data_IF_388194941337
#
_entry.id   IF_388194941337
#
_cell.length_a   1.000
_cell.length_b   1.000
_cell.length_c   1.000
_cell.angle_alpha   90.00
_cell.angle_beta   90.00
_cell.angle_gamma   90.00
#
_symmetry.space_group_name_H-M   'P 1'
#
loop_
_entity.id
_entity.type
_entity.pdbx_description
1 polymer ?
#
# COMPACT_ATOMS: atom_id res chain seq x y z
N UNK A 1 61.64 4.20 47.41
CA UNK A 1 62.56 4.33 46.14
C UNK A 1 61.59 3.90 45.36
N UNK A 2 60.34 3.76 44.72
CA UNK A 2 59.03 2.44 43.24
C UNK A 2 58.75 3.73 42.89
N UNK A 3 58.78 3.41 41.75
CA UNK A 3 58.09 3.85 40.36
C UNK A 3 56.26 4.62 40.40
N UNK A 4 56.42 5.25 40.19
CA UNK A 4 54.66 5.42 39.67
C UNK A 4 53.98 4.54 38.50
N UNK A 5 52.88 3.63 38.43
CA UNK A 5 52.75 2.65 37.21
C UNK A 5 52.26 4.10 36.64
N UNK A 6 52.56 3.71 35.59
CA UNK A 6 52.32 4.28 34.33
C UNK A 6 50.58 3.37 33.66
N UNK A 7 49.54 4.06 34.18
CA UNK A 7 48.51 3.77 33.38
C UNK A 7 48.32 4.77 32.12
N UNK A 8 48.82 4.18 31.15
CA UNK A 8 48.21 4.57 29.51
C UNK A 8 47.10 4.59 29.33
N UNK A 9 46.52 5.91 28.40
CA UNK A 9 45.61 6.04 27.79
C UNK A 9 44.64 4.95 27.68
N UNK A 10 43.50 5.18 28.09
CA UNK A 10 42.50 4.16 27.66
C UNK A 10 42.15 4.44 26.59
N UNK A 11 42.29 3.14 26.00
CA UNK A 11 41.89 2.41 24.36
C UNK A 11 40.66 3.19 23.73
N UNK A 12 40.57 3.52 22.14
CA UNK A 12 39.42 4.04 22.14
C UNK A 12 38.44 2.83 22.62
N UNK A 13 37.44 3.29 23.13
CA UNK A 13 36.34 2.21 23.26
C UNK A 13 35.43 1.63 22.21
N UNK A 14 34.57 0.55 22.13
CA UNK A 14 34.03 0.22 21.11
C UNK A 14 33.54 1.41 20.28
N UNK A 15 33.61 1.46 18.95
CA UNK A 15 33.01 2.85 18.63
C UNK A 15 31.39 2.39 18.39
N UNK A 16 30.48 3.33 19.15
CA UNK A 16 28.99 3.42 19.34
C UNK A 16 28.45 3.25 17.46
N UNK A 17 27.68 1.83 17.58
CA UNK A 17 26.71 1.62 16.30
C UNK A 17 26.61 3.13 15.86
N UNK A 18 26.65 3.44 14.70
CA UNK A 18 26.47 4.94 13.71
C UNK A 18 25.03 4.38 13.74
N UNK A 19 24.02 4.73 14.71
CA UNK A 19 22.89 4.80 14.10
C UNK A 19 22.38 5.06 12.59
N UNK A 20 21.52 5.05 11.81
CA UNK A 20 21.19 4.90 10.15
C UNK A 20 20.45 6.27 10.76
N UNK A 21 21.03 6.93 9.65
CA UNK A 21 20.74 8.74 9.74
C UNK A 21 19.31 9.15 9.96
N UNK A 22 19.01 8.91 11.21
CA UNK A 22 17.16 9.34 11.42
C UNK A 22 16.99 10.94 11.03
N UNK A 23 17.84 11.67 11.15
CA UNK A 23 17.96 13.31 10.75
C UNK A 23 17.40 13.26 9.59
N UNK A 24 18.08 12.40 8.57
CA UNK A 24 17.09 12.45 6.94
C UNK A 24 15.68 12.15 6.74
N UNK A 25 15.38 11.80 7.52
CA UNK A 25 13.71 11.66 7.47
C UNK A 25 13.21 12.56 7.82
N UNK A 26 13.25 13.50 8.85
CA UNK A 26 12.60 14.58 10.02
C UNK A 26 11.59 15.53 8.87
N UNK A 27 12.19 15.67 7.97
CA UNK A 27 11.09 16.51 7.64
C UNK A 27 10.27 15.77 6.32
N UNK A 28 10.84 14.34 5.91
CA UNK A 28 9.75 13.42 5.55
C UNK A 28 8.35 13.25 6.38
N UNK A 29 9.17 12.86 7.51
CA UNK A 29 8.23 12.22 8.60
C UNK A 29 7.27 13.34 9.19
N UNK A 30 7.64 14.51 9.21
CA UNK A 30 6.98 15.89 9.47
C UNK A 30 5.75 16.46 8.62
N UNK A 31 6.01 15.93 6.94
CA UNK A 31 5.20 16.03 6.47
C UNK A 31 4.64 14.75 5.91
N UNK A 32 4.36 13.95 6.20
CA UNK A 32 3.63 12.34 6.66
C UNK A 32 2.27 13.09 8.04
N UNK A 33 3.21 13.92 9.35
CA UNK A 33 2.29 13.87 10.52
C UNK A 33 0.93 14.88 9.61
N UNK A 34 1.81 15.99 9.29
CA UNK A 34 0.97 16.86 8.69
C UNK A 34 -0.34 16.54 7.63
N UNK A 35 0.15 15.40 6.57
CA UNK A 35 -0.60 14.95 6.04
C UNK A 35 -1.93 14.25 6.53
N UNK A 36 -1.34 13.62 7.26
CA UNK A 36 -2.67 12.79 8.18
C UNK A 36 -3.48 13.18 9.17
N UNK A 37 -2.63 14.80 9.72
CA UNK A 37 -3.31 15.54 11.19
C UNK A 37 -4.64 16.23 9.87
N UNK A 38 -4.30 16.72 8.58
CA UNK A 38 -5.19 17.58 7.83
C UNK A 38 -6.22 16.53 7.24
N UNK A 39 -5.93 14.84 6.61
CA UNK A 39 -7.25 14.23 6.24
C UNK A 39 -7.79 13.60 7.35
N UNK A 40 -7.32 13.66 8.49
CA UNK A 40 -7.98 12.95 10.03
C UNK A 40 -8.28 13.57 10.64
N UNK A 41 -8.73 15.06 10.55
CA UNK A 41 -8.62 16.35 11.37
C UNK A 41 -9.67 15.92 11.86
N UNK A 42 -10.06 16.53 13.63
CA UNK A 42 -11.01 16.65 14.23
C UNK A 42 -11.07 18.05 14.52
N UNK A 43 -12.47 18.55 14.22
CA UNK A 43 -13.53 19.75 14.06
C UNK A 43 -14.28 20.16 15.52
N UNK A 44 -13.73 21.36 15.97
CA UNK A 44 -14.76 21.68 17.28
C UNK A 44 -16.22 22.15 16.90
N UNK A 45 -16.31 22.53 14.90
CA UNK A 45 -17.41 23.01 14.29
C UNK A 45 -17.08 22.95 12.76
N UNK A 46 -18.27 22.96 12.31
CA UNK A 46 -18.04 23.01 10.77
C UNK A 46 -17.25 24.18 9.82
N UNK A 47 -16.83 25.26 10.55
CA UNK A 47 -16.19 26.08 10.41
C UNK A 47 -14.78 26.29 11.37
N UNK A 48 -14.41 25.46 12.34
CA UNK A 48 -13.20 25.99 13.63
C UNK A 48 -12.67 24.59 13.64
N UNK A 49 -11.51 24.48 13.40
CA UNK A 49 -10.50 23.06 13.83
C UNK A 49 -10.82 23.01 15.53
N UNK A 50 -10.20 22.02 15.71
CA UNK A 50 -10.37 21.79 17.34
C UNK A 50 -9.27 22.15 17.78
N UNK A 51 -9.15 22.98 18.65
CA UNK A 51 -7.86 23.90 19.06
C UNK A 51 -6.19 23.08 19.83
N UNK A 52 -6.91 21.62 20.20
CA UNK A 52 -6.33 20.81 20.13
C UNK A 52 -5.73 20.33 18.96
N UNK A 53 -5.97 19.83 17.89
CA UNK A 53 -5.95 19.40 16.93
C UNK A 53 -5.00 20.75 15.95
N UNK A 54 -5.07 21.65 16.06
CA UNK A 54 -4.43 22.71 15.68
C UNK A 54 -3.23 23.05 16.63
N UNK A 55 -2.49 23.03 17.77
CA UNK A 55 -1.83 22.98 18.16
C UNK A 55 -0.50 21.61 18.11
N UNK A 56 -1.45 20.41 17.64
CA UNK A 56 -0.69 19.42 16.74
C UNK A 56 -0.16 19.63 15.51
N UNK A 57 -1.06 20.05 15.01
CA UNK A 57 -0.32 20.50 13.11
C UNK A 57 0.29 21.77 13.52
N UNK A 58 0.43 22.73 14.06
CA UNK A 58 1.31 23.81 14.24
C UNK A 58 2.97 23.50 14.71
N UNK A 59 2.89 22.45 15.81
CA UNK A 59 3.87 22.88 17.17
C UNK A 59 4.95 21.57 17.07
N UNK A 60 4.00 20.14 16.15
CA UNK A 60 4.76 19.05 16.03
C UNK A 60 5.80 19.14 14.83
N UNK A 61 6.62 18.89 15.00
CA UNK A 61 7.78 19.15 14.19
C UNK A 61 8.81 17.53 14.56
N UNK A 62 8.85 16.94 13.38
CA UNK A 62 9.90 15.57 14.02
C UNK A 62 10.98 16.49 13.16
N UNK A 63 12.10 16.40 14.16
CA UNK A 63 13.64 17.16 14.41
C UNK A 63 14.50 16.31 12.87
N UNK A 64 14.95 17.13 11.97
CA UNK A 64 15.89 16.82 11.19
C UNK A 64 16.29 17.74 10.24
N UNK A 65 17.10 18.06 9.46
CA UNK A 65 17.40 19.02 8.07
C UNK A 65 16.86 18.04 7.00
N UNK A 66 16.38 18.17 5.71
CA UNK A 66 16.11 17.93 4.33
C UNK A 66 15.25 18.87 3.74
N UNK A 67 15.39 18.90 2.71
CA UNK A 67 14.82 19.91 1.07
C UNK A 67 13.27 19.32 1.13
N UNK A 68 12.82 20.68 0.48
CA UNK A 68 11.22 20.59 1.08
C UNK A 68 10.99 19.39 0.15
N UNK A 69 10.07 18.47 1.13
CA UNK A 69 9.06 16.91 0.31
C UNK A 69 8.25 17.74 0.31
N UNK A 70 7.19 17.82 -0.92
CA UNK A 70 5.82 18.08 -0.44
C UNK A 70 4.66 16.53 -0.66
N UNK A 71 4.56 15.84 0.30
CA UNK A 71 3.85 14.46 0.17
C UNK A 71 2.26 14.89 -0.46
N UNK A 72 2.15 14.01 -1.45
CA UNK A 72 0.64 13.96 -2.11
C UNK A 72 0.17 12.25 -2.10
N UNK A 73 -1.20 12.21 -1.90
CA UNK A 73 -1.66 11.19 -2.30
C UNK A 73 -1.12 11.08 -4.05
N UNK A 74 -0.50 10.14 -4.24
CA UNK A 74 -0.78 9.06 -5.54
C UNK A 74 -1.87 7.91 -5.46
N UNK A 75 -2.69 8.27 -6.23
CA UNK A 75 -3.88 7.17 -6.37
C UNK A 75 -2.91 6.68 -7.44
N UNK A 76 -3.01 4.60 -7.20
CA UNK A 76 -2.69 4.09 -8.19
C UNK A 76 -3.79 4.17 -9.81
N UNK A 77 -3.09 4.53 -10.80
CA UNK A 77 -3.83 4.84 -12.00
C UNK A 77 -3.94 2.93 -12.58
N UNK A 78 -4.93 2.81 -12.76
CA UNK A 78 -5.26 1.26 -13.58
C UNK A 78 -4.33 0.71 -14.74
N UNK A 79 -2.89 0.86 -14.21
CA UNK A 79 -1.83 0.39 -14.99
C UNK A 79 -1.39 -1.53 -15.21
N UNK A 80 -0.53 -1.45 -15.53
CA UNK A 80 0.29 -2.52 -15.79
C UNK A 80 0.65 -3.13 -14.45
N UNK A 81 0.16 -3.90 -13.51
CA UNK A 81 0.38 -4.24 -12.12
C UNK A 81 -0.77 -4.83 -11.32
N UNK A 82 -2.41 -4.30 -11.46
CA UNK A 82 -3.39 -4.52 -10.58
C UNK A 82 -4.01 -6.28 -11.19
N UNK A 83 -3.23 -6.97 -11.49
CA UNK A 83 -3.23 -8.76 -12.38
C UNK A 83 -3.89 -9.45 -11.50
N UNK A 84 -3.04 -9.18 -10.35
CA UNK A 84 -3.20 -9.99 -8.81
C UNK A 84 -4.49 -10.30 -8.79
N UNK A 85 -4.94 -8.60 -8.44
CA UNK A 85 -6.17 -8.73 -7.59
C UNK A 85 -7.34 -8.59 -8.68
N UNK A 86 -7.51 -8.29 -10.02
CA UNK A 86 -8.15 -8.77 -11.36
C UNK A 86 -8.33 -9.90 -11.29
N UNK A 87 -7.49 -11.04 -11.21
CA UNK A 87 -7.76 -12.46 -11.04
C UNK A 87 -7.88 -12.92 -9.75
N UNK A 88 -7.98 -12.34 -8.68
CA UNK A 88 -8.56 -12.80 -7.64
C UNK A 88 -9.77 -12.58 -7.64
N UNK A 89 -10.26 -11.02 -7.95
CA UNK A 89 -11.70 -10.66 -8.18
C UNK A 89 -12.41 -11.73 -9.21
N UNK A 90 -12.17 -11.77 -10.36
CA UNK A 90 -12.42 -12.86 -11.07
C UNK A 90 -12.99 -14.22 -10.82
N UNK A 91 -11.75 -14.72 -9.47
CA UNK A 91 -11.62 -16.04 -8.87
C UNK A 91 -12.88 -15.98 -7.43
N UNK A 92 -12.90 -15.12 -7.40
CA UNK A 92 -14.03 -15.42 -6.37
C UNK A 92 -15.48 -15.14 -6.79
N UNK A 93 -15.46 -13.66 -8.35
CA UNK A 93 -16.49 -14.08 -8.66
C UNK A 93 -17.15 -15.68 -9.90
N UNK A 94 -15.92 -16.21 -10.04
CA UNK A 94 -16.23 -17.85 -10.59
C UNK A 94 -16.46 -18.23 -9.12
N UNK A 95 -16.45 -18.50 -8.04
CA UNK A 95 -16.76 -19.52 -7.54
C UNK A 95 -17.99 -19.37 -6.70
N UNK A 96 -18.48 -17.95 -6.58
CA UNK A 96 -19.94 -17.58 -6.77
C UNK A 96 -21.12 -18.19 -8.00
N UNK A 97 -20.44 -17.88 -8.95
CA UNK A 97 -21.17 -18.29 -10.42
C UNK A 97 -21.35 -19.88 -10.59
N UNK A 98 -19.91 -20.62 -9.94
CA UNK A 98 -20.23 -22.15 -10.28
C UNK A 98 -21.35 -22.96 -9.09
N UNK A 99 -21.61 -22.10 -8.22
CA UNK A 99 -22.46 -22.50 -6.88
C UNK A 99 -23.98 -22.27 -7.60
N UNK A 100 -24.36 -21.43 -7.92
CA UNK A 100 -25.23 -20.74 -8.51
C UNK A 100 -25.79 -21.70 -10.00
N UNK A 101 -25.09 -22.25 -10.62
CA UNK A 101 -25.28 -22.94 -11.67
C UNK A 101 -25.31 -22.16 -12.85
N UNK A 102 -24.66 -20.61 -12.82
CA UNK A 102 -24.69 -19.88 -14.28
C UNK A 102 -23.76 -20.19 -15.01
N UNK A 103 -24.62 -20.21 -16.42
CA UNK A 103 -23.78 -20.59 -17.80
C UNK A 103 -23.11 -19.62 -18.13
N UNK A 104 -21.51 -19.86 -18.65
CA UNK A 104 -20.60 -19.35 -19.77
C UNK A 104 -21.02 -18.37 -19.89
N UNK A 105 -22.17 -17.90 -21.03
CA UNK A 105 -22.49 -16.80 -21.40
C UNK A 105 -23.33 -15.98 -20.44
N UNK A 106 -23.52 -15.78 -19.40
CA UNK A 106 -24.09 -15.33 -18.27
C UNK A 106 -23.07 -15.05 -17.32
N UNK A 107 -21.80 -15.83 -17.21
CA UNK A 107 -20.93 -14.99 -16.86
C UNK A 107 -20.35 -13.66 -17.42
N UNK A 108 -19.92 -14.45 -18.72
CA UNK A 108 -19.60 -13.09 -19.44
C UNK A 108 -19.95 -11.95 -20.03
N UNK A 109 -21.71 -11.95 -19.19
CA UNK A 109 -22.69 -11.01 -19.41
C UNK A 109 -22.18 -10.00 -17.64
N UNK A 110 -22.09 -10.62 -17.07
CA UNK A 110 -21.77 -10.53 -15.23
C UNK A 110 -20.46 -9.65 -15.31
N UNK A 111 -19.11 -10.46 -15.84
CA UNK A 111 -18.15 -9.79 -16.02
C UNK A 111 -17.83 -8.23 -16.77
N UNK A 112 -18.73 -8.22 -17.89
CA UNK A 112 -19.23 -7.17 -18.93
C UNK A 112 -19.28 -5.98 -17.79
N UNK A 113 -20.68 -6.34 -17.25
CA UNK A 113 -21.57 -5.16 -16.50
C UNK A 113 -20.91 -4.88 -15.18
N UNK A 114 -19.92 -5.78 -14.22
CA UNK A 114 -18.52 -5.54 -13.46
C UNK A 114 -17.60 -5.01 -13.78
N UNK A 115 -17.38 -4.13 -15.14
CA UNK A 115 -16.04 -3.34 -15.78
C UNK A 115 -14.94 -4.10 -15.22
N UNK A 116 -15.29 -5.39 -15.28
CA UNK A 116 -14.25 -6.08 -15.38
C UNK A 116 -13.39 -6.85 -16.63
N UNK A 117 -14.25 -6.89 -17.65
CA UNK A 117 -14.20 -7.74 -19.28
C UNK A 117 -12.90 -7.02 -19.54
N UNK A 118 -12.41 -5.80 -19.84
CA UNK A 118 -11.49 -5.19 -20.24
C UNK A 118 -10.21 -5.67 -19.88
N UNK A 119 -10.24 -5.80 -18.80
CA UNK A 119 -8.69 -5.93 -18.12
C UNK A 119 -8.76 -7.59 -18.42
N UNK A 120 -9.73 -8.11 -17.78
CA UNK A 120 -9.62 -10.22 -18.10
C UNK A 120 -9.19 -10.23 -19.59
N UNK A 121 -9.91 -9.67 -20.35
CA UNK A 121 -9.12 -9.76 -21.79
C UNK A 121 -7.84 -9.45 -22.35
N UNK A 122 -7.53 -8.78 -21.76
CA UNK A 122 -6.21 -7.89 -22.00
C UNK A 122 -5.38 -8.95 -20.98
N UNK A 123 -5.51 -9.41 -19.62
CA UNK A 123 -5.16 -10.60 -19.24
C UNK A 123 -4.71 -11.71 -19.86
N UNK A 124 -5.50 -12.35 -20.53
CA UNK A 124 -6.18 -13.66 -21.10
C UNK A 124 -4.78 -13.31 -22.58
N UNK A 125 -5.62 -12.04 -23.54
CA UNK A 125 -5.05 -12.13 -24.56
C UNK A 125 -3.05 -12.32 -24.60
N UNK A 126 -2.02 -11.82 -23.52
CA UNK A 126 -1.19 -11.49 -22.84
C UNK A 126 -0.68 -12.81 -22.89
N UNK A 127 -1.87 -14.17 -22.26
CA UNK A 127 -1.22 -15.68 -22.01
C UNK A 127 -1.74 -16.16 -23.64
N UNK A 128 -2.28 -15.42 -24.31
CA UNK A 128 -3.02 -16.52 -25.87
C UNK A 128 -3.54 -16.98 -25.12
N UNK A 129 -4.70 -16.97 -24.26
CA UNK A 129 -5.87 -17.84 -24.03
C UNK A 129 -7.38 -17.27 -24.52
N UNK A 130 -8.16 -18.14 -25.02
CA UNK A 130 -9.67 -17.85 -25.19
C UNK A 130 -10.24 -17.44 -23.66
N UNK A 131 -11.30 -16.02 -23.70
CA UNK A 131 -11.88 -15.65 -22.61
C UNK A 131 -12.80 -16.78 -22.33
N UNK A 132 -13.72 -17.33 -23.48
CA UNK A 132 -15.05 -17.99 -23.21
C UNK A 132 -14.71 -19.70 -22.78
N UNK A 133 -13.50 -20.09 -23.45
CA UNK A 133 -12.62 -21.22 -23.14
C UNK A 133 -12.24 -21.11 -21.42
N UNK A 134 -11.07 -20.53 -21.06
CA UNK A 134 -10.77 -20.01 -19.75
C UNK A 134 -12.03 -20.17 -19.09
N UNK A 135 -13.03 -18.96 -19.19
CA UNK A 135 -14.22 -19.58 -18.38
C UNK A 135 -15.65 -20.89 -18.01
N UNK A 136 -15.50 -21.33 -19.40
CA UNK A 136 -16.25 -22.48 -19.24
C UNK A 136 -15.55 -23.70 -18.82
N UNK A 137 -13.86 -24.05 -18.54
CA UNK A 137 -13.22 -24.86 -17.89
C UNK A 137 -13.23 -24.53 -16.74
N UNK A 138 -12.90 -23.16 -16.63
CA UNK A 138 -12.99 -22.93 -14.54
C UNK A 138 -14.21 -23.35 -14.10
N UNK A 139 -15.58 -23.11 -14.79
CA UNK A 139 -16.77 -23.32 -14.26
C UNK A 139 -16.79 -24.76 -14.09
N UNK A 140 -16.55 -25.63 -15.03
CA UNK A 140 -16.64 -27.17 -14.76
C UNK A 140 -15.82 -27.72 -13.80
N UNK A 141 -14.44 -27.10 -13.46
CA UNK A 141 -13.35 -27.46 -12.11
C UNK A 141 -14.13 -27.63 -10.85
N UNK A 142 -14.34 -26.01 -11.03
CA UNK A 142 -15.18 -25.53 -9.79
C UNK A 142 -16.49 -26.63 -9.29
N UNK A 143 -16.99 -26.93 -10.18
CA UNK A 143 -18.33 -27.46 -9.88
C UNK A 143 -18.34 -29.15 -9.79
N UNK A 144 -17.44 -29.72 -10.34
CA UNK A 144 -16.37 -30.92 -9.66
C UNK A 144 -16.00 -30.82 -8.51
N UNK A 145 -15.24 -29.64 -8.09
CA UNK A 145 -14.59 -29.96 -6.85
C UNK A 145 -15.79 -29.32 -5.62
N UNK A 146 -17.09 -28.60 -6.04
CA UNK A 146 -18.27 -28.56 -5.01
C UNK A 146 -18.77 -29.45 -4.37
#
# INVERSE_FOLDING_TARGET
>A
MALPSQRGPAGPGPARPQLPQIHRWGPVLTNFLHYALKAFRLDFSRTYIDPFWQLLYENVQVMGECDAFVVRRVYKTPARGDERNLALAFGNMLSVYARYEYKTKDVIAHLKGAGLWNGLCEYWRRRKKDPQEVIARALSLRRLAA
#
